data_IF_710823030033
#
_entry.id   IF_710823030033
#
_cell.length_a   1.000
_cell.length_b   1.000
_cell.length_c   1.000
_cell.angle_alpha   90.00
_cell.angle_beta   90.00
_cell.angle_gamma   90.00
#
_symmetry.space_group_name_H-M   'P 1'
#
loop_
_entity.id
_entity.type
_entity.pdbx_description
1 polymer ?
#
# COMPACT_ATOMS: atom_id res chain seq x y z
N UNK A 1 24.69 -22.88 28.66
CA UNK A 1 25.05 -23.02 27.20
C UNK A 1 25.36 -21.37 27.01
N UNK A 2 25.78 -20.71 26.20
CA UNK A 2 26.18 -19.46 26.48
C UNK A 2 25.26 -18.91 24.83
N UNK A 3 24.60 -18.14 25.40
CA UNK A 3 23.51 -17.58 24.39
C UNK A 3 24.33 -16.80 23.12
N UNK A 4 23.57 -17.63 21.97
CA UNK A 4 24.27 -16.78 20.44
C UNK A 4 24.03 -15.65 20.46
N UNK A 5 24.98 -14.92 19.46
CA UNK A 5 24.37 -13.51 18.99
C UNK A 5 22.93 -13.66 18.23
N UNK A 6 21.63 -13.66 18.27
CA UNK A 6 20.26 -13.89 17.06
C UNK A 6 20.88 -12.36 16.45
N UNK A 7 21.20 -12.86 15.07
CA UNK A 7 21.41 -11.44 14.48
C UNK A 7 20.03 -10.94 14.13
N UNK A 8 19.98 -9.51 14.19
CA UNK A 8 18.35 -9.34 14.16
C UNK A 8 17.82 -9.81 12.60
N UNK A 9 16.56 -10.24 12.35
CA UNK A 9 16.51 -11.25 10.65
C UNK A 9 16.11 -9.88 10.43
N UNK A 10 17.19 -9.56 8.99
CA UNK A 10 17.26 -8.33 8.16
C UNK A 10 16.28 -9.03 7.07
N UNK A 11 14.90 -9.01 7.77
CA UNK A 11 13.82 -8.90 6.46
C UNK A 11 13.77 -7.90 6.19
N UNK A 12 14.43 -6.82 5.64
CA UNK A 12 14.07 -5.70 4.59
C UNK A 12 13.06 -6.23 3.83
N UNK A 13 11.93 -5.87 3.96
CA UNK A 13 10.84 -6.15 3.16
C UNK A 13 11.00 -5.72 1.65
N UNK A 14 11.07 -7.10 0.64
CA UNK A 14 11.24 -7.38 -0.52
C UNK A 14 10.64 -6.15 -1.55
N UNK A 15 11.36 -4.93 -1.83
CA UNK A 15 10.37 -3.79 -2.64
C UNK A 15 10.45 -4.25 -3.77
N UNK A 16 9.14 -4.16 -4.53
CA UNK A 16 9.13 -5.25 -6.04
C UNK A 16 8.91 -3.55 -6.74
N UNK A 17 9.48 -2.67 -8.07
CA UNK A 17 9.68 -1.67 -8.74
C UNK A 17 9.17 -0.64 -7.56
N UNK A 18 10.18 -1.00 -6.77
CA UNK A 18 10.47 0.50 -5.52
C UNK A 18 8.80 0.20 -4.48
N UNK A 19 8.23 -0.71 -4.62
CA UNK A 19 6.72 -0.82 -3.95
C UNK A 19 7.07 -1.71 -3.09
N UNK A 20 6.54 -1.76 -1.85
CA UNK A 20 6.44 -2.93 -0.62
C UNK A 20 5.48 -3.61 -1.16
N UNK A 21 5.66 -4.74 -0.69
CA UNK A 21 4.28 -5.88 -0.94
C UNK A 21 2.89 -5.84 -0.09
N UNK A 22 2.97 -5.13 0.79
CA UNK A 22 1.72 -4.81 1.41
C UNK A 22 1.27 -3.63 0.54
N UNK A 23 1.53 -2.84 -0.38
CA UNK A 23 0.85 -1.63 -0.74
C UNK A 23 0.77 -1.93 -2.50
N UNK A 24 1.09 -3.08 -2.98
CA UNK A 24 0.47 -3.24 -4.56
C UNK A 24 -0.76 -3.12 -4.54
N UNK A 25 -1.87 -3.63 -3.37
CA UNK A 25 -3.03 -3.38 -3.62
C UNK A 25 -3.97 -1.96 -3.39
N UNK A 26 -2.90 -0.85 -3.56
CA UNK A 26 -3.24 0.50 -3.63
C UNK A 26 -3.26 0.90 -5.24
N UNK A 27 -2.78 0.35 -6.05
CA UNK A 27 -2.14 0.47 -7.25
C UNK A 27 -2.97 -0.79 -8.20
N UNK A 28 -2.67 -2.03 -7.89
CA UNK A 28 -3.91 -2.99 -8.42
C UNK A 28 -5.65 -2.72 -8.22
N UNK A 29 -5.83 -2.28 -7.16
CA UNK A 29 -7.11 -2.26 -7.28
C UNK A 29 -8.03 -1.14 -8.01
N UNK A 30 -7.31 0.28 -8.20
CA UNK A 30 -7.60 1.24 -9.00
C UNK A 30 -7.10 0.93 -10.35
N UNK A 31 -5.73 0.11 -10.67
CA UNK A 31 -6.05 -0.15 -11.99
C UNK A 31 -7.17 -0.73 -12.59
N UNK A 32 -6.90 -1.75 -11.65
CA UNK A 32 -8.41 -3.10 -11.88
C UNK A 32 -9.94 -2.33 -12.14
N UNK A 33 -10.17 -1.10 -11.75
CA UNK A 33 -11.30 -0.79 -11.81
C UNK A 33 -11.07 0.34 -12.84
N UNK A 34 -10.29 1.03 -13.02
CA UNK A 34 -9.88 1.72 -13.99
C UNK A 34 -9.99 0.90 -15.68
N UNK A 35 -9.64 -0.08 -15.13
CA UNK A 35 -9.67 -0.78 -16.40
C UNK A 35 -11.65 -1.63 -16.64
N UNK A 36 -11.88 -2.04 -15.96
CA UNK A 36 -12.64 -2.68 -15.94
C UNK A 36 -14.38 -1.59 -15.98
N UNK A 37 -13.89 -0.35 -15.15
CA UNK A 37 -15.56 0.84 -15.34
C UNK A 37 -15.87 1.11 -17.05
N UNK A 38 -14.91 1.11 -18.12
CA UNK A 38 -15.19 1.13 -19.55
C UNK A 38 -16.01 -0.01 -20.24
N UNK A 39 -15.41 -1.10 -19.64
CA UNK A 39 -16.44 -2.22 -19.99
C UNK A 39 -17.43 -2.48 -19.74
N UNK A 40 -17.63 -2.09 -18.51
CA UNK A 40 -19.25 -2.23 -17.96
C UNK A 40 -20.22 -1.09 -18.09
N UNK A 41 -19.67 0.12 -18.91
CA UNK A 41 -20.47 1.57 -19.40
C UNK A 41 -20.19 1.22 -20.80
N UNK A 42 -19.56 0.07 -21.71
CA UNK A 42 -19.31 -0.31 -23.36
C UNK A 42 -19.07 0.99 -23.87
N UNK A 43 -17.91 1.26 -23.25
CA UNK A 43 -17.36 2.56 -23.93
C UNK A 43 -15.83 2.20 -24.59
N UNK A 44 -15.64 2.66 -25.86
CA UNK A 44 -14.80 2.50 -26.75
C UNK A 44 -14.13 3.94 -27.11
N UNK A 45 -12.57 3.94 -27.76
CA UNK A 45 -12.20 4.65 -28.32
C UNK A 45 -11.98 4.10 -29.51
N UNK A 46 -12.41 4.76 -30.82
CA UNK A 46 -12.32 4.31 -32.14
C UNK A 46 -12.63 2.30 -32.09
N UNK A 47 -11.27 1.87 -32.32
CA UNK A 47 -11.69 0.82 -32.41
C UNK A 47 -10.93 -0.38 -31.04
N UNK A 48 -10.72 0.40 -30.14
CA UNK A 48 -9.95 0.00 -28.96
C UNK A 48 -11.10 -0.02 -27.49
N UNK A 49 -11.07 -0.67 -26.77
CA UNK A 49 -11.69 -0.62 -25.10
C UNK A 49 -11.04 0.17 -24.73
N UNK A 50 -12.21 1.33 -23.79
CA UNK A 50 -11.02 2.61 -22.89
C UNK A 50 -10.21 1.87 -22.26
N UNK A 51 -10.98 0.99 -21.52
CA UNK A 51 -10.47 0.31 -20.49
C UNK A 51 -8.78 -0.31 -20.69
N UNK A 52 -8.34 -0.82 -21.64
CA UNK A 52 -6.80 -0.97 -21.88
C UNK A 52 -6.09 0.80 -21.62
N UNK A 53 -6.32 1.68 -22.50
CA UNK A 53 -5.52 2.48 -22.34
C UNK A 53 -5.72 3.44 -21.20
N UNK A 54 -6.87 3.22 -20.29
CA UNK A 54 -6.97 3.82 -18.98
C UNK A 54 -6.13 2.66 -18.27
N UNK A 55 -6.68 1.48 -18.31
CA UNK A 55 -5.93 0.56 -17.01
C UNK A 55 -4.11 0.92 -17.39
N UNK A 56 -3.60 0.75 -18.45
CA UNK A 56 -1.66 0.87 -18.30
C UNK A 56 -1.63 2.47 -17.83
N UNK A 57 -2.51 3.72 -18.00
CA UNK A 57 -2.52 5.31 -17.57
C UNK A 57 -2.49 5.07 -15.90
N UNK A 58 -3.28 4.55 -15.54
CA UNK A 58 -3.08 4.16 -14.26
C UNK A 58 -2.25 3.59 -13.89
N UNK A 59 -2.17 2.18 -14.07
CA UNK A 59 -0.89 1.62 -13.67
C UNK A 59 0.18 2.65 -13.67
N UNK A 60 0.67 3.21 -14.73
CA UNK A 60 1.92 4.20 -14.78
C UNK A 60 2.04 4.74 -13.59
N UNK A 61 1.36 5.92 -13.42
CA UNK A 61 1.04 6.84 -12.52
C UNK A 61 0.71 5.89 -12.02
N UNK A 62 0.16 5.38 -11.10
CA UNK A 62 0.35 4.97 -9.89
C UNK A 62 1.78 4.11 -9.29
N UNK A 63 2.49 3.94 -10.40
CA UNK A 63 3.41 3.39 -9.93
C UNK A 63 4.85 4.15 -9.63
N UNK A 64 4.68 5.29 -10.49
CA UNK A 64 5.32 6.80 -10.55
C UNK A 64 5.21 7.49 -9.54
N UNK A 65 3.71 7.75 -9.03
CA UNK A 65 3.66 8.56 -8.16
C UNK A 65 4.29 7.54 -6.60
N UNK A 66 4.28 6.08 -6.46
CA UNK A 66 4.75 5.26 -5.04
C UNK A 66 6.01 5.39 -5.02
N UNK A 67 6.46 5.34 -5.88
CA UNK A 67 7.97 5.03 -6.36
C UNK A 67 8.58 6.88 -6.32
N UNK A 68 7.96 7.95 -6.14
CA UNK A 68 8.44 9.11 -6.20
C UNK A 68 7.97 9.28 -4.41
N UNK A 69 6.73 9.25 -4.31
CA UNK A 69 6.09 9.67 -3.09
C UNK A 69 6.74 8.67 -1.65
N UNK A 70 6.76 7.46 -1.97
CA UNK A 70 7.61 6.52 -0.86
C UNK A 70 8.89 6.35 -0.74
N UNK A 71 9.99 7.12 -1.69
CA UNK A 71 11.15 6.81 -1.44
C UNK A 71 11.41 6.87 -0.33
N UNK A 72 10.99 7.68 0.61
CA UNK A 72 11.09 8.12 1.79
C UNK A 72 10.23 7.48 3.39
N UNK A 73 9.93 6.96 2.87
CA UNK A 73 8.38 6.42 3.55
C UNK A 73 8.31 5.44 4.35
N UNK A 74 7.99 5.12 5.48
CA UNK A 74 7.90 3.60 6.04
C UNK A 74 6.86 2.44 5.83
N UNK A 75 7.57 1.34 5.68
CA UNK A 75 6.69 0.37 5.69
C UNK A 75 4.86 1.08 6.46
N UNK A 76 3.70 0.14 5.51
CA UNK A 76 2.27 0.62 6.09
C UNK A 76 2.18 2.21 6.29
N UNK A 77 2.90 2.66 5.90
CA UNK A 77 2.52 4.60 5.81
C UNK A 77 0.87 4.70 5.19
N UNK A 78 0.83 4.19 3.63
CA UNK A 78 -0.51 4.58 3.68
C UNK A 78 -1.48 3.87 4.06
N UNK A 79 -1.41 2.56 4.56
CA UNK A 79 -2.79 1.84 5.35
C UNK A 79 -2.97 2.95 6.59
N UNK A 80 -1.95 3.01 7.63
CA UNK A 80 -1.91 4.19 8.57
C UNK A 80 -2.43 5.45 8.13
N UNK A 81 -2.26 5.87 7.33
CA UNK A 81 -2.85 7.49 6.89
C UNK A 81 -4.17 6.72 6.37
N UNK A 82 -4.59 6.12 5.67
CA UNK A 82 -6.02 5.61 5.58
C UNK A 82 -7.04 5.62 6.87
N UNK A 83 -6.53 4.51 7.45
CA UNK A 83 -6.48 4.35 9.09
C UNK A 83 -7.08 5.60 9.78
N UNK A 84 -6.01 6.07 9.68
CA UNK A 84 -6.41 7.72 10.63
C UNK A 84 -7.55 8.50 9.49
N UNK A 85 -7.60 8.46 8.84
CA UNK A 85 -8.51 9.18 7.69
C UNK A 85 -10.24 8.53 8.24
N UNK A 86 -10.13 7.33 7.94
CA UNK A 86 -11.71 6.37 8.22
C UNK A 86 -11.74 6.79 10.24
N UNK A 87 -10.58 6.66 10.84
CA UNK A 87 -10.98 7.11 12.31
C UNK A 87 -11.46 8.80 12.62
N UNK A 88 -11.32 9.65 11.57
CA UNK A 88 -11.31 10.84 11.73
C UNK A 88 -10.50 11.11 12.36
N UNK A 89 -9.02 11.25 12.32
CA UNK A 89 -7.67 11.21 13.21
C UNK A 89 -8.51 10.91 15.13
N UNK A 90 -9.39 10.49 15.72
CA UNK A 90 -9.29 9.77 16.43
C UNK A 90 -7.94 9.60 17.53
N UNK A 91 -7.02 9.07 16.74
CA UNK A 91 -5.49 8.91 17.27
C UNK A 91 -4.91 10.29 17.76
N UNK A 92 -5.56 11.06 17.18
CA UNK A 92 -4.70 11.97 18.24
C UNK A 92 -5.19 12.27 19.77
N UNK A 93 -6.49 11.64 20.38
CA UNK A 93 -6.63 11.29 20.97
C UNK A 93 -5.25 10.58 22.12
N UNK A 94 -5.55 10.83 23.14
CA UNK A 94 -4.17 10.16 23.82
C UNK A 94 -4.34 8.51 24.34
N UNK A 95 -3.32 8.14 23.86
CA UNK A 95 -3.67 6.59 24.12
C UNK A 95 -4.41 6.14 25.48
N UNK A 96 -5.41 5.77 25.27
CA UNK A 96 -6.15 5.15 26.96
C UNK A 96 -5.52 3.34 27.71
N UNK A 97 -4.56 3.95 27.87
CA UNK A 97 -3.26 2.89 28.71
C UNK A 97 -2.98 1.89 28.52
N UNK A 98 -3.61 1.38 27.35
CA UNK A 98 -2.99 -0.31 26.57
C UNK A 98 -3.00 -0.32 25.07
N UNK A 99 -3.44 0.93 24.15
CA UNK A 99 -3.42 0.53 22.97
C UNK A 99 -1.76 0.58 22.44
N UNK A 100 -1.12 1.20 22.89
CA UNK A 100 0.21 0.84 22.89
C UNK A 100 1.16 0.07 23.34
N UNK A 101 0.35 -1.21 24.21
CA UNK A 101 0.99 -2.14 23.95
C UNK A 101 1.01 -3.09 23.20
N UNK A 102 0.22 -2.93 21.90
CA UNK A 102 0.69 -3.69 20.82
C UNK A 102 1.72 -3.79 19.99
N UNK A 103 2.60 -4.09 20.68
CA UNK A 103 4.22 -4.02 20.04
C UNK A 103 4.03 -5.57 20.31
N UNK A 104 3.17 -6.53 19.86
CA UNK A 104 3.42 -7.87 19.81
C UNK A 104 3.71 -8.30 18.54
N UNK A 105 5.81 -8.15 18.30
CA UNK A 105 6.62 -8.67 17.27
C UNK A 105 6.96 -10.03 18.05
N UNK A 106 6.82 -10.02 19.51
CA UNK A 106 7.35 -11.51 19.84
C UNK A 106 6.99 -12.05 20.99
N UNK A 107 5.77 -12.85 20.85
CA UNK A 107 5.40 -13.47 22.04
C UNK A 107 5.62 -14.79 21.61
N UNK A 108 6.71 -15.86 22.34
CA UNK A 108 6.41 -16.87 23.04
C UNK A 108 7.16 -17.30 24.36
#
# INVERSE_FOLDING_TARGET
MRRRATRPNVFRGLKRFGVYSTDWKYILVPTAAAYLTPFLFGLWFGYVPLGFPLGLFTFLVLLGTFNYLRLSKPECWLSQRFDAIADRWAPFRPPLNSELDKADWIRN
#
